data_IF_264252469181
#
_entry.id   IF_264252469181
#
_cell.length_a   1.000
_cell.length_b   1.000
_cell.length_c   1.000
_cell.angle_alpha   90.00
_cell.angle_beta   90.00
_cell.angle_gamma   90.00
#
_symmetry.space_group_name_H-M   'P 1'
#
loop_
_entity.id
_entity.type
_entity.pdbx_description
1 polymer ?
#
# COMPACT_ATOMS: atom_id res chain seq x y z
N UNK A 1 -21.54 -19.84 17.43
CA UNK A 1 -20.30 -20.71 18.40
C UNK A 1 -19.25 -20.99 17.30
N UNK A 2 -18.18 -20.77 17.51
CA UNK A 2 -17.17 -21.48 16.27
C UNK A 2 -16.82 -22.86 16.91
N UNK A 3 -17.21 -23.45 15.64
CA UNK A 3 -16.98 -25.51 16.55
C UNK A 3 -15.33 -25.89 16.96
N UNK A 4 -15.54 -27.18 17.21
CA UNK A 4 -14.14 -27.46 17.65
C UNK A 4 -13.18 -27.91 17.24
N UNK A 5 -13.50 -27.86 15.55
CA UNK A 5 -12.71 -28.41 14.56
C UNK A 5 -11.55 -27.04 14.15
N UNK A 6 -12.84 -25.86 13.93
CA UNK A 6 -11.88 -24.69 13.77
C UNK A 6 -11.23 -23.90 14.66
N UNK A 7 -12.04 -24.03 15.62
CA UNK A 7 -11.12 -23.52 16.94
C UNK A 7 -9.36 -24.05 16.89
N UNK A 8 -9.22 -25.85 16.93
CA UNK A 8 -8.38 -26.42 16.90
C UNK A 8 -7.52 -26.18 15.65
N UNK A 9 -7.88 -25.74 14.55
CA UNK A 9 -7.13 -25.30 13.38
C UNK A 9 -6.63 -23.92 13.79
N UNK A 10 -7.26 -22.80 14.49
CA UNK A 10 -6.75 -21.37 14.49
C UNK A 10 -5.81 -21.64 15.88
N UNK A 11 -5.73 -22.54 16.45
CA UNK A 11 -4.94 -22.67 17.97
C UNK A 11 -3.31 -23.28 16.70
N UNK A 12 -3.40 -24.25 16.08
CA UNK A 12 -2.23 -24.78 15.60
C UNK A 12 -1.80 -23.73 14.26
N UNK A 13 -2.58 -22.58 13.62
CA UNK A 13 -1.98 -21.80 12.97
C UNK A 13 -1.69 -20.41 13.55
N UNK A 14 -1.40 -20.20 15.09
CA UNK A 14 -1.43 -19.47 16.02
C UNK A 14 -0.05 -20.06 16.29
N UNK A 15 0.01 -21.22 16.73
CA UNK A 15 1.51 -22.08 17.09
C UNK A 15 2.53 -21.69 16.09
N UNK A 16 2.20 -22.35 14.98
CA UNK A 16 2.68 -22.11 13.27
C UNK A 16 3.44 -20.26 13.34
N UNK A 17 2.52 -19.56 13.30
CA UNK A 17 3.15 -18.14 13.01
C UNK A 17 3.49 -17.49 14.59
N UNK A 18 3.73 -17.96 16.19
CA UNK A 18 4.34 -17.87 16.70
C UNK A 18 5.33 -18.65 16.89
N UNK A 19 5.89 -19.28 16.42
CA UNK A 19 7.20 -20.07 15.98
C UNK A 19 7.84 -19.88 14.63
N UNK A 20 7.22 -18.80 13.65
CA UNK A 20 7.71 -18.52 12.52
C UNK A 20 8.57 -17.04 13.13
N UNK A 21 7.47 -16.27 13.72
CA UNK A 21 7.93 -15.06 14.49
C UNK A 21 9.01 -15.48 15.74
N UNK A 22 9.29 -16.21 16.15
CA UNK A 22 10.22 -16.69 17.23
C UNK A 22 11.68 -16.64 16.13
N UNK A 23 11.36 -17.73 15.17
CA UNK A 23 12.39 -17.99 14.43
C UNK A 23 13.32 -16.71 13.66
N UNK A 24 12.53 -15.23 13.33
CA UNK A 24 12.54 -14.49 12.94
C UNK A 24 13.28 -13.58 14.16
N UNK A 25 12.91 -13.28 14.98
CA UNK A 25 13.41 -12.74 16.31
C UNK A 25 15.04 -13.47 16.59
N UNK A 26 14.65 -14.70 16.75
CA UNK A 26 16.48 -15.35 16.68
C UNK A 26 17.54 -15.01 15.21
N UNK A 27 16.93 -14.90 14.14
CA UNK A 27 17.46 -14.67 13.45
C UNK A 27 16.88 -13.91 12.49
N UNK A 28 17.02 -12.80 12.60
CA UNK A 28 16.46 -11.99 11.51
C UNK A 28 16.70 -12.04 10.01
N UNK A 29 15.76 -11.45 9.18
CA UNK A 29 16.25 -11.96 7.87
C UNK A 29 15.53 -10.43 7.24
N UNK A 30 16.32 -9.58 6.31
CA UNK A 30 16.35 -8.73 5.43
C UNK A 30 15.27 -9.02 4.15
N UNK A 31 14.38 -9.05 4.17
CA UNK A 31 13.73 -8.76 3.01
C UNK A 31 12.64 -8.05 2.16
N UNK A 32 12.56 -7.01 3.05
CA UNK A 32 11.57 -5.82 2.62
C UNK A 32 12.79 -4.47 3.52
N UNK A 33 12.88 -3.79 2.85
CA UNK A 33 13.26 -2.13 2.83
C UNK A 33 12.67 -1.45 1.96
N UNK A 34 12.14 0.04 3.85
CA UNK A 34 11.38 0.61 3.04
C UNK A 34 11.92 1.84 2.64
N UNK A 35 12.23 2.64 1.49
CA UNK A 35 12.47 3.81 1.42
C UNK A 35 11.07 5.27 1.20
N UNK A 36 11.24 5.84 2.60
CA UNK A 36 11.04 7.21 2.36
C UNK A 36 11.72 8.10 1.76
N UNK A 37 11.47 8.54 0.63
CA UNK A 37 11.89 9.16 -0.43
C UNK A 37 12.12 10.87 -0.43
N UNK A 38 10.99 10.85 0.12
CA UNK A 38 10.27 12.47 0.47
C UNK A 38 9.35 12.88 1.16
N UNK A 39 9.01 13.91 2.14
CA UNK A 39 8.53 13.92 2.74
C UNK A 39 6.95 15.32 1.80
N UNK A 40 7.82 15.62 0.60
CA UNK A 40 6.14 15.98 -0.09
C UNK A 40 5.29 15.34 -0.75
N UNK A 41 3.68 15.67 -0.63
CA UNK A 41 3.02 15.24 -1.02
C UNK A 41 2.05 16.52 -1.97
N UNK A 42 1.40 16.03 -3.30
CA UNK A 42 0.63 17.05 -4.01
C UNK A 42 -0.85 16.51 -3.14
N UNK A 43 -1.07 15.88 -2.10
CA UNK A 43 -2.46 15.60 -1.33
C UNK A 43 -2.20 16.49 0.35
N UNK A 44 -3.29 16.16 0.56
CA UNK A 44 -3.43 16.71 2.36
C UNK A 44 -4.41 15.75 2.92
N UNK A 45 -4.30 14.65 2.42
CA UNK A 45 -5.04 13.73 3.06
C UNK A 45 -5.73 13.90 4.49
N UNK A 46 -6.85 13.63 4.86
CA UNK A 46 -6.96 13.60 6.20
C UNK A 46 -7.21 12.43 7.32
N UNK A 47 -6.35 11.47 6.68
CA UNK A 47 -5.80 10.08 7.03
C UNK A 47 -4.25 10.60 7.77
N UNK A 48 -3.81 11.34 7.18
CA UNK A 48 -1.84 10.63 6.64
C UNK A 48 -1.45 11.41 8.11
N UNK A 49 -1.21 9.79 8.22
CA UNK A 49 -0.27 9.19 9.44
C UNK A 49 0.97 10.27 9.54
N UNK A 50 1.59 10.64 8.13
CA UNK A 50 3.03 11.39 8.52
C UNK A 50 2.69 12.87 8.08
N UNK A 51 1.63 13.33 8.05
CA UNK A 51 1.37 14.92 8.16
C UNK A 51 1.89 15.52 6.41
N UNK A 52 2.21 14.13 5.81
CA UNK A 52 2.70 15.18 4.42
C UNK A 52 1.68 15.87 3.73
N UNK A 53 2.48 17.36 3.34
CA UNK A 53 1.89 18.05 2.35
C UNK A 53 2.74 18.95 0.71
N UNK A 54 2.79 19.94 0.91
CA UNK A 54 3.35 20.41 -0.54
C UNK A 54 4.73 21.02 -0.11
N UNK A 55 4.84 21.13 1.30
CA UNK A 55 5.94 21.70 1.80
C UNK A 55 6.87 20.00 2.03
N UNK A 56 8.57 20.48 2.16
CA UNK A 56 9.48 19.28 3.04
C UNK A 56 9.46 19.65 4.81
N UNK A 57 9.28 18.86 5.40
CA UNK A 57 9.60 18.33 6.38
C UNK A 57 11.26 18.09 6.91
N UNK A 58 12.06 18.84 6.90
CA UNK A 58 13.37 18.37 7.31
C UNK A 58 14.17 18.17 5.44
N UNK A 59 15.49 18.04 5.58
CA UNK A 59 16.03 17.86 4.54
C UNK A 59 16.15 16.44 4.18
N UNK A 60 15.46 16.70 2.92
CA UNK A 60 15.72 15.32 1.61
C UNK A 60 16.93 14.52 2.02
N UNK A 61 17.08 13.55 1.91
CA UNK A 61 18.21 12.47 1.87
C UNK A 61 18.37 12.59 0.74
N UNK A 62 20.06 12.82 0.27
CA UNK A 62 20.53 13.25 -1.32
C UNK A 62 20.39 12.03 -1.64
N UNK A 63 20.62 11.66 -3.13
CA UNK A 63 20.53 11.00 -3.74
C UNK A 63 21.60 9.66 -4.00
N UNK A 64 23.07 10.69 -3.56
CA UNK A 64 24.58 9.98 -3.86
C UNK A 64 24.65 9.09 -2.10
N UNK A 65 23.52 9.69 -0.71
CA UNK A 65 23.45 8.71 0.07
C UNK A 65 22.61 7.68 0.23
N UNK A 66 21.62 7.89 -0.63
CA UNK A 66 21.10 6.44 -0.73
C UNK A 66 21.59 5.54 -1.63
N UNK A 67 22.12 6.11 -2.37
CA UNK A 67 22.42 4.86 -3.55
C UNK A 67 23.84 4.33 -2.62
N UNK A 68 24.51 5.46 -1.69
CA UNK A 68 25.68 5.01 -1.55
C UNK A 68 25.05 3.44 -0.31
N UNK A 69 23.93 3.88 0.65
CA UNK A 69 22.69 3.08 1.35
C UNK A 69 23.01 1.71 0.97
N UNK A 70 22.18 2.01 -0.30
CA UNK A 70 21.87 0.89 -1.11
C UNK A 70 22.78 -0.33 -1.19
N UNK A 71 23.93 0.43 -1.68
CA UNK A 71 25.66 -0.54 -1.98
C UNK A 71 25.83 -1.12 -1.00
N UNK A 72 25.38 -0.26 0.32
CA UNK A 72 26.21 -1.19 1.32
C UNK A 72 25.37 -1.77 2.08
N UNK A 73 24.11 -2.05 1.84
CA UNK A 73 23.22 -2.83 1.81
C UNK A 73 23.29 -3.93 0.78
N UNK A 74 23.46 -3.80 -0.13
CA UNK A 74 24.05 -4.84 -1.26
C UNK A 74 25.61 -5.75 -1.23
N UNK A 75 26.28 -5.25 -0.48
CA UNK A 75 27.42 -5.92 0.26
C UNK A 75 27.21 -6.74 1.70
N UNK A 76 26.38 -7.13 1.95
CA UNK A 76 25.74 -7.60 3.15
C UNK A 76 24.97 -8.85 2.99
N UNK A 77 24.00 -8.22 1.83
CA UNK A 77 22.51 -9.34 1.60
C UNK A 77 22.12 -9.26 0.09
N UNK A 78 21.58 -10.21 -0.89
CA UNK A 78 21.97 -10.47 -1.79
C UNK A 78 20.44 -9.47 -1.91
N UNK A 79 20.81 -8.11 -3.10
CA UNK A 79 19.53 -7.55 -3.15
C UNK A 79 18.17 -8.36 -4.12
N UNK A 80 18.46 -9.44 -4.88
CA UNK A 80 17.18 -10.24 -5.63
C UNK A 80 16.11 -10.61 -3.94
N UNK A 81 16.86 -10.83 -2.85
CA UNK A 81 15.89 -11.14 -2.02
C UNK A 81 15.64 -10.02 -1.29
N UNK A 82 15.80 -8.96 -0.92
CA UNK A 82 15.49 -7.40 -0.96
C UNK A 82 14.71 -6.63 -1.45
N UNK A 83 13.36 -7.20 -1.49
CA UNK A 83 12.39 -6.23 -1.90
C UNK A 83 12.32 -4.62 -1.19
N UNK A 84 12.74 -3.66 -2.34
CA UNK A 84 12.35 -1.93 -2.33
C UNK A 84 11.39 -1.57 -2.16
N UNK A 85 10.89 -1.40 -0.90
CA UNK A 85 9.04 -0.51 -1.00
C UNK A 85 9.26 0.77 -1.07
N UNK A 86 9.34 1.46 -2.37
CA UNK A 86 9.48 3.07 -2.18
C UNK A 86 8.21 3.92 -1.70
N UNK A 87 8.08 4.50 -1.06
CA UNK A 87 6.86 5.29 -0.32
C UNK A 87 7.58 6.81 0.15
N UNK A 88 6.76 7.58 0.78
CA UNK A 88 6.83 9.08 1.41
C UNK A 88 5.90 9.88 1.41
N UNK A 89 6.23 10.63 1.02
CA UNK A 89 4.55 11.71 0.71
C UNK A 89 3.83 11.46 -0.46
N UNK A 90 4.52 11.81 -1.76
CA UNK A 90 4.51 11.11 -2.91
C UNK A 90 5.46 10.64 -3.78
N UNK A 91 6.05 9.22 -3.80
CA UNK A 91 7.43 9.35 -4.40
C UNK A 91 7.79 10.31 -5.74
N UNK A 92 6.83 9.90 -6.29
CA UNK A 92 6.86 10.75 -7.87
C UNK A 92 7.18 12.33 -8.36
N UNK A 93 6.88 13.19 -6.90
CA UNK A 93 7.18 14.18 -6.99
C UNK A 93 8.96 14.63 -6.60
N UNK A 94 9.70 13.17 -6.25
CA UNK A 94 11.07 13.50 -6.47
C UNK A 94 11.56 13.25 -7.14
N UNK A 95 12.57 14.89 -7.78
CA UNK A 95 13.35 15.29 -9.00
C UNK A 95 13.98 13.96 -9.58
N UNK A 96 14.60 13.10 -9.02
CA UNK A 96 16.08 12.44 -9.10
C UNK A 96 15.85 11.27 -8.62
N UNK A 97 14.06 10.85 -8.65
CA UNK A 97 13.91 9.65 -7.56
C UNK A 97 14.15 8.44 -9.31
N UNK A 98 13.91 8.02 -10.16
CA UNK A 98 14.81 7.24 -11.18
C UNK A 98 15.88 7.17 -11.35
N UNK A 99 17.21 8.08 -10.98
CA UNK A 99 18.20 7.72 -10.75
C UNK A 99 18.67 7.29 -9.57
N UNK A 100 17.92 7.36 -8.53
CA UNK A 100 18.39 6.22 -7.58
C UNK A 100 17.41 4.97 -8.01
N UNK A 101 16.43 4.69 -8.63
CA UNK A 101 16.29 3.39 -8.81
C UNK A 101 16.25 2.73 -9.92
N UNK A 102 17.10 3.14 -10.80
CA UNK A 102 17.54 2.56 -12.10
C UNK A 102 19.53 2.28 -11.38
N UNK A 103 19.61 2.82 -10.50
CA UNK A 103 20.83 2.40 -9.75
C UNK A 103 20.87 0.93 -9.16
N UNK A 104 19.48 1.59 -8.18
CA UNK A 104 18.99 0.24 -7.10
C UNK A 104 18.93 -1.19 -8.11
N UNK A 105 18.22 -0.93 -9.58
CA UNK A 105 17.80 -1.75 -10.55
C UNK A 105 19.33 -2.56 -10.83
N UNK A 106 20.11 -1.70 -11.30
CA UNK A 106 21.39 -2.00 -11.86
C UNK A 106 22.74 -3.15 -10.60
N UNK A 107 22.13 -2.83 -8.90
CA UNK A 107 22.61 -3.53 -8.39
C UNK A 107 21.62 -4.88 -7.89
N UNK A 108 20.84 -5.48 -8.27
CA UNK A 108 19.99 -6.72 -8.84
C UNK A 108 18.76 -6.48 -7.68
N UNK A 109 18.49 -5.27 -7.36
CA UNK A 109 17.12 -4.83 -6.40
C UNK A 109 15.90 -4.78 -7.17
N UNK A 110 14.88 -5.76 -6.87
CA UNK A 110 13.34 -5.28 -7.62
C UNK A 110 12.81 -4.79 -6.29
N UNK A 111 11.89 -3.74 -7.07
CA UNK A 111 10.86 -2.72 -6.31
C UNK A 111 9.51 -2.87 -6.78
N UNK A 112 9.05 -1.80 -5.64
CA UNK A 112 7.31 -1.65 -5.94
C UNK A 112 7.13 -0.41 -5.18
N UNK A 113 5.86 0.67 -5.59
CA UNK A 113 5.89 1.96 -5.27
C UNK A 113 4.47 1.51 -4.05
N UNK A 114 4.31 2.60 -3.36
CA UNK A 114 3.01 3.08 -3.02
C UNK A 114 3.03 4.61 -3.17
N UNK A 115 1.70 5.02 -4.47
CA UNK A 115 1.73 6.25 -4.80
C UNK A 115 -0.20 6.47 -4.47
N UNK A 116 -0.27 8.25 -4.71
CA UNK A 116 -1.96 8.71 -5.19
C UNK A 116 -2.13 8.16 -6.57
N UNK A 117 -1.09 7.96 -7.06
CA UNK A 117 -1.45 7.77 -8.70
C UNK A 117 -1.73 8.91 -9.17
N UNK A 118 -1.75 10.66 -8.91
CA UNK A 118 -2.23 11.65 -9.51
C UNK A 118 -1.11 11.77 -10.50
N UNK A 119 0.14 11.26 -10.43
CA UNK A 119 1.22 11.66 -11.43
C UNK A 119 1.21 10.96 -12.66
N UNK A 120 1.02 10.06 -12.75
CA UNK A 120 1.11 8.15 -13.43
C UNK A 120 -0.15 9.49 -15.20
N UNK A 121 1.23 9.86 -15.47
CA UNK A 121 0.40 9.75 -17.14
C UNK A 121 1.35 8.99 -17.85
N UNK A 122 1.24 9.09 -19.69
CA UNK A 122 2.19 8.47 -20.33
C UNK A 122 3.31 8.36 -19.85
N UNK A 123 4.16 10.34 -20.23
CA UNK A 123 4.95 10.07 -19.65
C UNK A 123 6.00 9.66 -18.23
N UNK A 124 5.47 10.02 -16.97
CA UNK A 124 5.84 8.70 -16.42
C UNK A 124 5.36 7.50 -15.62
N UNK A 125 4.35 7.00 -16.81
CA UNK A 125 4.31 5.77 -16.75
C UNK A 125 5.19 5.40 -17.78
N UNK A 126 5.98 5.52 -18.64
CA UNK A 126 6.73 5.10 -19.76
C UNK A 126 8.64 5.35 -18.38
N UNK A 127 8.69 6.29 -17.75
CA UNK A 127 9.85 6.34 -16.78
C UNK A 127 9.94 5.18 -15.82
N UNK A 128 8.28 4.68 -15.43
CA UNK A 128 8.42 3.69 -14.47
C UNK A 128 8.85 2.55 -15.14
N UNK A 129 8.31 2.00 -16.54
CA UNK A 129 8.32 0.53 -17.10
C UNK A 129 9.64 0.63 -17.16
N UNK A 130 10.94 1.74 -17.76
CA UNK A 130 11.89 1.84 -18.10
C UNK A 130 12.87 1.47 -16.87
N UNK A 131 12.36 1.75 -15.61
CA UNK A 131 12.92 1.70 -14.25
C UNK A 131 12.53 0.64 -14.24
N UNK A 132 11.50 -0.65 -14.72
CA UNK A 132 11.55 -1.73 -13.95
C UNK A 132 10.90 -2.05 -12.97
N UNK A 133 9.67 -1.15 -12.45
CA UNK A 133 9.07 -1.46 -11.78
C UNK A 133 8.40 -2.32 -11.98
N UNK A 134 8.23 -3.38 -10.17
CA UNK A 134 7.74 -5.05 -10.20
C UNK A 134 6.30 -5.05 -9.89
N UNK A 135 5.85 -4.03 -8.47
CA UNK A 135 4.51 -3.84 -8.20
C UNK A 135 4.05 -2.59 -8.28
N UNK A 136 3.09 -2.30 -7.70
CA UNK A 136 2.46 -0.69 -7.28
C UNK A 136 1.30 -1.01 -6.27
N UNK A 137 1.21 -0.09 -5.38
CA UNK A 137 -0.01 -0.14 -4.31
C UNK A 137 -0.60 1.54 -4.87
N UNK A 138 -1.74 1.57 -5.23
CA UNK A 138 -2.52 2.68 -5.78
C UNK A 138 -3.51 3.17 -4.60
N UNK A 139 -3.01 4.13 -3.74
CA UNK A 139 -4.52 4.43 -3.42
C UNK A 139 -5.78 4.92 -3.74
N UNK A 140 -6.76 4.12 -3.33
CA UNK A 140 -8.40 4.92 -3.76
C UNK A 140 -9.04 4.79 -2.31
N UNK A 141 -9.96 5.76 -1.92
CA UNK A 141 -10.65 5.94 -0.52
C UNK A 141 -11.49 6.13 -0.64
N UNK A 142 -12.79 5.41 -1.85
CA UNK A 142 -13.95 5.67 -2.00
C UNK A 142 -14.51 5.92 -2.89
N UNK A 143 -15.56 6.39 -3.63
CA UNK A 143 -16.14 6.48 -5.14
C UNK A 143 -15.61 8.12 -5.49
N UNK A 144 -15.52 9.05 -6.81
CA UNK A 144 -15.28 9.65 -6.69
C UNK A 144 -15.27 10.65 -6.42
N UNK A 145 -16.17 10.95 -5.39
CA UNK A 145 -16.58 12.28 -4.48
C UNK A 145 -16.01 12.22 -3.44
N UNK A 146 -16.03 10.87 -2.50
CA UNK A 146 -15.38 10.47 -1.49
C UNK A 146 -14.52 10.41 -1.03
N UNK A 147 -13.66 9.94 -2.26
CA UNK A 147 -12.17 9.81 -2.56
C UNK A 147 -11.57 11.51 -2.60
N UNK A 148 -11.89 12.35 -3.69
CA UNK A 148 -11.58 13.58 -3.69
C UNK A 148 -11.67 13.99 -2.34
N UNK A 149 -12.60 14.54 -1.86
CA UNK A 149 -12.93 15.09 -0.56
C UNK A 149 -11.83 14.71 0.66
N UNK A 150 -11.84 13.49 1.13
CA UNK A 150 -11.01 12.95 1.87
C UNK A 150 -9.27 12.90 1.70
N UNK A 151 -8.98 13.06 0.18
CA UNK A 151 -7.97 13.35 -0.33
C UNK A 151 -7.51 14.90 -0.12
N UNK A 152 -8.75 16.00 -0.24
CA UNK A 152 -8.65 16.47 -0.65
C UNK A 152 -8.03 17.37 -1.79
N UNK A 153 -8.22 16.77 -2.69
CA UNK A 153 -7.63 17.04 -4.16
C UNK A 153 -8.83 16.93 -5.62
N UNK A 154 -9.74 17.81 -5.84
CA UNK A 154 -10.36 17.69 -6.67
C UNK A 154 -9.60 17.32 -8.07
N UNK A 155 -10.86 16.68 -8.92
CA UNK A 155 -10.58 16.11 -9.97
C UNK A 155 -9.56 15.61 -10.23
N UNK A 156 -9.25 14.72 -9.11
CA UNK A 156 -7.93 13.23 -9.05
C UNK A 156 -8.30 12.07 -9.88
N UNK A 157 -9.73 11.42 -8.98
CA UNK A 157 -9.90 10.59 -9.39
C UNK A 157 -9.82 9.84 -10.71
N UNK A 158 -10.51 10.12 -11.87
CA UNK A 158 -10.47 10.10 -13.41
C UNK A 158 -9.01 9.86 -13.52
N UNK A 159 -8.03 10.72 -13.13
CA UNK A 159 -6.32 10.30 -13.38
C UNK A 159 -5.85 9.32 -13.15
N UNK A 160 -6.47 9.25 -11.73
CA UNK A 160 -5.77 7.73 -10.67
C UNK A 160 -6.19 6.58 -11.46
N UNK A 161 -7.57 6.69 -12.01
CA UNK A 161 -8.41 5.08 -13.27
C UNK A 161 -7.84 5.19 -14.10
N UNK A 162 -7.15 6.30 -14.80
CA UNK A 162 -6.27 6.25 -16.14
C UNK A 162 -5.26 5.83 -15.76
N UNK A 163 -4.45 5.82 -14.98
CA UNK A 163 -3.21 5.85 -14.62
C UNK A 163 -3.07 3.96 -14.16
N UNK A 164 -4.11 3.71 -13.66
CA UNK A 164 -4.11 2.10 -13.34
C UNK A 164 -4.55 1.27 -14.49
N UNK A 165 -5.51 2.08 -15.33
CA UNK A 165 -5.87 1.89 -16.80
C UNK A 165 -4.48 1.25 -17.83
N UNK A 166 -3.71 2.12 -17.05
CA UNK A 166 -2.08 2.10 -17.74
C UNK A 166 -1.46 0.78 -17.49
N UNK A 167 -1.17 1.07 -16.10
CA UNK A 167 -0.47 0.08 -15.43
C UNK A 167 -1.18 -1.35 -15.67
N UNK A 168 -2.23 -1.74 -15.71
CA UNK A 168 -3.28 -3.14 -16.30
C UNK A 168 -2.76 -3.27 -17.21
N UNK A 169 -2.14 -2.46 -18.38
CA UNK A 169 -1.33 -2.91 -19.44
C UNK A 169 0.17 -3.35 -19.78
N UNK A 170 0.77 -2.71 -18.35
CA UNK A 170 1.96 -2.80 -18.61
C UNK A 170 2.59 -4.33 -18.81
N UNK A 171 3.79 -4.82 -19.27
CA UNK A 171 4.33 -5.90 -19.23
C UNK A 171 5.55 -6.11 -18.09
N UNK A 172 5.59 -5.09 -17.50
CA UNK A 172 6.52 -5.10 -16.72
C UNK A 172 6.15 -5.59 -15.20
N UNK A 173 5.14 -4.40 -15.11
CA UNK A 173 4.13 -4.17 -13.85
C UNK A 173 3.48 -5.44 -13.63
N UNK A 174 3.84 -6.21 -12.57
CA UNK A 174 3.92 -8.01 -11.98
C UNK A 174 2.44 -7.84 -11.41
N UNK A 175 2.11 -6.47 -10.56
CA UNK A 175 0.90 -6.70 -9.66
C UNK A 175 0.86 -5.00 -9.98
N UNK A 176 -0.82 -4.81 -9.80
CA UNK A 176 -1.51 -3.62 -9.47
C UNK A 176 -2.52 -3.88 -8.31
N UNK A 177 -1.86 -3.27 -7.17
CA UNK A 177 -2.83 -3.39 -6.18
C UNK A 177 -3.07 -1.91 -5.83
N UNK A 178 -4.81 -1.84 -5.56
CA UNK A 178 -5.52 -0.78 -4.72
C UNK A 178 -5.14 -0.66 -3.30
N UNK A 179 -4.91 0.05 -2.52
CA UNK A 179 -4.68 -0.05 -1.30
C UNK A 179 -5.89 1.60 -0.81
N UNK A 180 -7.23 0.72 -0.18
CA UNK A 180 -8.11 1.83 0.59
C UNK A 180 -7.96 1.83 1.90
N UNK A 181 -8.20 3.46 2.95
CA UNK A 181 -8.08 3.60 3.83
C UNK A 181 -9.52 3.26 4.69
N UNK A 182 -9.81 2.52 4.96
CA UNK A 182 -11.45 2.33 5.30
C UNK A 182 -11.59 3.52 6.76
N UNK A 183 -12.73 3.87 6.62
CA UNK A 183 -13.42 5.12 7.38
C UNK A 183 -14.61 5.40 7.56
N UNK A 184 -15.55 6.25 8.66
CA UNK A 184 -17.16 6.44 8.54
C UNK A 184 -17.40 7.32 7.27
N UNK A 185 -16.37 7.90 6.08
CA UNK A 185 -17.12 8.32 5.27
C UNK A 185 -16.95 7.25 4.35
N UNK A 186 -16.12 6.40 3.74
CA UNK A 186 -16.08 5.07 3.34
C UNK A 186 -16.59 3.80 3.14
N UNK A 187 -16.81 3.71 4.17
CA UNK A 187 -17.13 2.07 4.96
C UNK A 187 -18.75 2.13 4.02
N UNK A 188 -19.73 2.73 4.14
CA UNK A 188 -20.75 2.47 3.46
C UNK A 188 -20.85 2.28 1.36
N UNK A 189 -19.56 2.93 0.99
CA UNK A 189 -19.30 2.48 -0.42
C UNK A 189 -18.57 0.99 -0.83
N UNK A 190 -18.43 0.35 0.47
CA UNK A 190 -17.45 -0.82 -0.21
C UNK A 190 -17.90 -1.54 -1.07
N UNK A 191 -18.93 -1.85 -1.44
CA UNK A 191 -19.53 -2.49 -2.44
C UNK A 191 -19.54 -1.77 -3.58
N UNK A 192 -20.19 -1.03 -3.98
CA UNK A 192 -19.63 -0.37 -5.29
C UNK A 192 -18.09 0.19 -5.43
N UNK A 193 -17.38 0.35 -4.82
CA UNK A 193 -16.36 0.16 -4.76
C UNK A 193 -15.42 -0.81 -5.17
N UNK A 194 -16.08 -1.22 -4.53
CA UNK A 194 -15.65 -3.53 -4.73
C UNK A 194 -15.84 -3.79 -6.10
N UNK A 195 -17.06 -3.13 -6.76
CA UNK A 195 -17.67 -3.63 -8.15
C UNK A 195 -16.93 -2.45 -8.98
N UNK A 196 -16.20 -1.35 -8.69
CA UNK A 196 -15.97 -0.95 -9.79
C UNK A 196 -14.44 -1.19 -9.66
N UNK A 197 -13.98 -2.11 -8.73
CA UNK A 197 -12.28 -2.31 -8.68
C UNK A 197 -12.34 -3.54 -9.94
N UNK A 198 -13.59 -4.68 -9.63
CA UNK A 198 -13.76 -5.56 -10.36
C UNK A 198 -13.60 -5.44 -11.83
N UNK A 199 -14.56 -4.67 -12.20
CA UNK A 199 -14.74 -3.99 -13.30
C UNK A 199 -13.36 -2.75 -14.14
N UNK A 200 -12.74 -2.45 -13.38
CA UNK A 200 -11.49 -2.35 -13.88
C UNK A 200 -9.92 -3.24 -13.65
N UNK A 201 -10.37 -4.73 -13.78
CA UNK A 201 -9.82 -5.49 -13.31
C UNK A 201 -8.63 -6.01 -12.63
N UNK A 202 -8.69 -4.99 -11.23
CA UNK A 202 -7.87 -5.07 -10.35
C UNK A 202 -8.33 -6.65 -9.65
N UNK A 203 -6.71 -7.39 -9.46
CA UNK A 203 -7.17 -8.21 -8.80
C UNK A 203 -6.43 -8.34 -7.30
N UNK A 204 -6.06 -7.29 -7.21
CA UNK A 204 -5.02 -7.40 -5.53
C UNK A 204 -5.56 -6.15 -4.78
N UNK A 205 -6.79 -6.23 -3.54
CA UNK A 205 -6.90 -5.25 -2.94
C UNK A 205 -6.91 -5.21 -1.06
N UNK A 206 -5.79 -4.13 -0.69
CA UNK A 206 -5.49 -4.12 0.13
C UNK A 206 -6.75 -2.92 0.89
N UNK A 207 -7.22 -3.54 2.06
CA UNK A 207 -8.38 -3.12 3.13
C UNK A 207 -7.71 -2.96 4.46
N UNK A 208 -7.45 -1.23 4.84
CA UNK A 208 -6.67 -1.04 6.36
C UNK A 208 -7.77 0.00 7.03
N UNK A 209 -7.46 -0.09 8.21
CA UNK A 209 -8.09 0.71 8.60
C UNK A 209 -7.67 2.13 8.89
N UNK A 210 -8.62 3.20 9.54
CA UNK A 210 -7.67 4.32 9.87
C UNK A 210 -7.26 4.40 11.05
N UNK A 211 -5.65 4.48 11.35
CA UNK A 211 -5.58 4.41 12.87
C UNK A 211 -5.23 5.85 13.40
N UNK A 212 -5.64 6.72 14.71
CA UNK A 212 -5.60 7.88 15.33
C UNK A 212 -4.09 8.33 15.12
N UNK A 213 -3.83 8.06 14.31
CA UNK A 213 -2.26 9.23 13.99
C UNK A 213 -2.23 9.82 12.97
N UNK A 214 -1.20 11.17 12.93
CA UNK A 214 -0.76 11.97 12.11
C UNK A 214 -2.36 12.97 11.93
N UNK A 215 -2.59 13.55 10.91
CA UNK A 215 -3.71 14.03 10.61
C UNK A 215 -5.36 13.13 10.96
N UNK A 216 -5.28 11.96 11.01
CA UNK A 216 -6.37 11.25 11.56
C UNK A 216 -6.43 11.61 12.82
N UNK A 217 -5.73 11.77 13.59
CA UNK A 217 -5.93 11.81 15.54
C UNK A 217 -6.42 13.23 15.45
N UNK A 218 -6.34 14.10 14.59
CA UNK A 218 -7.01 15.43 14.62
C UNK A 218 -8.17 15.64 14.04
N UNK A 219 -8.70 14.23 13.80
CA UNK A 219 -10.23 14.36 12.90
C UNK A 219 -10.92 12.53 13.30
N UNK A 220 -10.79 12.63 14.67
CA UNK A 220 -11.56 11.61 15.59
C UNK A 220 -13.07 11.16 14.92
N UNK A 221 -13.50 11.49 14.09
CA UNK A 221 -14.56 11.26 13.61
C UNK A 221 -14.64 10.33 12.25
N UNK A 222 -13.67 10.16 11.65
CA UNK A 222 -13.44 9.65 10.93
C UNK A 222 -13.46 7.85 11.40
N UNK A 223 -12.78 7.99 12.42
CA UNK A 223 -11.93 6.64 12.78
C UNK A 223 -13.51 5.58 12.85
N UNK A 224 -13.49 4.56 12.59
CA UNK A 224 -14.57 3.46 13.06
C UNK A 224 -14.62 2.39 14.42
N UNK A 225 -15.95 2.90 14.41
CA UNK A 225 -16.50 2.50 15.89
C UNK A 225 -16.18 0.14 15.54
N UNK A 226 -16.23 -0.41 16.45
CA UNK A 226 -17.00 -1.76 16.54
C UNK A 226 -17.63 -2.52 15.96
N UNK A 227 -18.68 -1.77 16.21
CA UNK A 227 -19.83 -2.31 14.68
C UNK A 227 -19.36 -1.92 13.09
N UNK A 228 -18.49 -0.60 12.82
CA UNK A 228 -18.08 -0.63 11.96
C UNK A 228 -17.10 -1.63 11.41
N UNK A 229 -16.48 -1.70 12.58
CA UNK A 229 -14.78 -3.49 12.38
C UNK A 229 -15.63 -4.10 11.46
N UNK A 230 -16.85 -4.70 12.63
CA UNK A 230 -17.61 -5.90 12.38
C UNK A 230 -18.32 -5.73 10.94
N UNK A 231 -18.65 -4.94 10.52
CA UNK A 231 -19.46 -5.14 9.02
C UNK A 231 -17.84 -5.03 8.19
N UNK A 232 -16.60 -3.87 8.19
CA UNK A 232 -16.03 -4.28 7.61
C UNK A 232 -15.26 -5.96 7.26
N UNK A 233 -15.00 -6.39 8.15
CA UNK A 233 -14.80 -7.95 8.01
C UNK A 233 -15.65 -8.63 7.51
N UNK A 234 -17.06 -8.81 8.20
CA UNK A 234 -17.76 -9.48 7.38
C UNK A 234 -18.03 -9.38 6.17
N UNK A 235 -18.03 -7.54 5.27
CA UNK A 235 -17.59 -7.72 3.93
C UNK A 235 -16.33 -8.47 3.43
N UNK A 236 -15.05 -8.16 4.28
CA UNK A 236 -14.22 -8.55 3.27
C UNK A 236 -14.48 -10.67 3.37
N UNK A 237 -14.55 -11.04 4.25
CA UNK A 237 -14.96 -12.23 3.85
C UNK A 237 -16.17 -12.94 3.23
N UNK A 238 -16.79 -12.03 3.19
CA UNK A 238 -17.54 -12.34 1.79
C UNK A 238 -17.25 -12.33 0.53
N UNK A 239 -16.40 -11.21 0.68
CA UNK A 239 -15.83 -10.84 -0.47
C UNK A 239 -14.88 -11.78 -1.32
N UNK A 240 -13.71 -12.43 -0.03
CA UNK A 240 -12.67 -13.41 -0.28
C UNK A 240 -13.71 -15.30 -1.24
N UNK A 241 -15.17 -15.18 -0.55
CA UNK A 241 -15.78 -16.09 -0.97
C UNK A 241 -16.24 -16.23 -2.04
N UNK A 242 -16.30 -14.70 -2.70
CA UNK A 242 -16.94 -14.41 -4.01
C UNK A 242 -16.23 -14.88 -4.88
N UNK A 243 -14.79 -14.34 -4.87
CA UNK A 243 -13.53 -15.03 -5.51
C UNK A 243 -13.72 -14.46 -6.87
N UNK A 244 -13.52 -12.92 -6.59
CA UNK A 244 -13.97 -12.31 -7.99
C UNK A 244 -12.38 -11.37 -8.17
N UNK A 245 -11.74 -11.33 -7.29
CA UNK A 245 -10.88 -11.21 -7.24
C UNK A 245 -9.54 -12.11 -6.84
N UNK A 246 -8.01 -12.10 -7.04
CA UNK A 246 -7.38 -13.14 -6.65
C UNK A 246 -7.22 -12.94 -5.20
N UNK A 247 -7.18 -11.97 -4.34
CA UNK A 247 -6.81 -11.85 -3.56
C UNK A 247 -7.18 -10.44 -2.38
N UNK A 248 -7.98 -10.29 -1.73
CA UNK A 248 -8.41 -8.70 -0.66
C UNK A 248 -8.51 -9.17 1.00
N UNK A 249 -7.35 -8.51 1.09
CA UNK A 249 -6.28 -8.52 2.47
C UNK A 249 -6.95 -7.55 3.19
N UNK A 250 -7.46 -7.98 4.63
CA UNK A 250 -6.86 -6.54 5.94
C UNK A 250 -5.82 -6.45 6.04
N UNK A 251 -4.81 -5.33 6.02
CA UNK A 251 -3.18 -4.70 5.98
C UNK A 251 -3.58 -3.96 7.52
N UNK A 252 -3.27 -4.53 8.87
CA UNK A 252 -2.81 -3.41 9.99
C UNK A 252 -1.94 -4.31 10.51
N UNK A 253 -1.64 -3.20 11.34
CA UNK A 253 -1.04 -3.92 12.69
C UNK A 253 -1.11 -4.89 13.69
N UNK A 254 -2.22 -4.86 13.49
CA UNK A 254 -3.27 -5.70 14.68
C UNK A 254 -3.67 -7.29 14.10
N UNK A 255 -3.35 -8.41 15.22
CA UNK A 255 -3.83 -9.79 14.79
C UNK A 255 -5.62 -9.59 14.89
N UNK A 256 -6.15 -9.59 13.65
CA UNK A 256 -7.54 -9.93 13.71
C UNK A 256 -8.00 -11.71 13.37
N UNK A 257 -7.15 -12.55 13.16
CA UNK A 257 -7.30 -13.29 12.79
C UNK A 257 -6.82 -14.10 11.53
N UNK A 258 -6.27 -15.52 11.65
CA UNK A 258 -5.55 -15.70 10.23
C UNK A 258 -6.71 -15.94 8.97
N UNK A 259 -7.82 -15.85 9.11
CA UNK A 259 -8.70 -15.94 7.84
C UNK A 259 -8.63 -14.33 7.17
N UNK A 260 -8.25 -13.45 7.95
CA UNK A 260 -7.95 -11.98 7.16
C UNK A 260 -6.67 -11.20 7.09
N UNK A 261 -5.32 -12.40 7.65
CA UNK A 261 -4.24 -11.69 6.98
C UNK A 261 -3.44 -12.90 6.39
N UNK A 262 -3.94 -13.69 5.64
CA UNK A 262 -3.64 -14.19 4.71
C UNK A 262 -3.21 -13.81 3.11
#
# INVERSE_FOLDING_TARGET
MIDKVTRKKREYEMMLINQVRHNLYEKPVLNNLFLEVTSRCNARCEHCGSRCDGNMQGEEVSAEDLKKTLKEIAEHYDPYYVYLNVTGGEPLMRKDLFDILNYAVSLGYRWGMTTNGMLINENMFKKIEEAKMSTVSVSIDGLKETHEKFRRVPNSFDKIIDGIKMMLKSDVIQIVQVTTVVNKRNIHELEELYQLLVDLGIKYWRVVNCDPIGRANDNSEILLDMEDYKTLFDFILAKQKEGKMTDITYGCSHFVGAELET
#
